data_IF_788081294350
#
_entry.id   IF_788081294350
#
_cell.length_a   1.000
_cell.length_b   1.000
_cell.length_c   1.000
_cell.angle_alpha   90.00
_cell.angle_beta   90.00
_cell.angle_gamma   90.00
#
_symmetry.space_group_name_H-M   'P 1'
#
loop_
_entity.id
_entity.type
_entity.pdbx_description
1 polymer ?
#
# COMPACT_ATOMS: atom_id res chain seq x y z
N UNK A 1 -12.78 9.18 2.26
CA UNK A 1 -11.60 9.19 2.12
C UNK A 1 -10.64 10.07 2.01
N UNK A 2 -10.81 10.67 0.44
CA UNK A 2 -10.06 11.73 0.42
C UNK A 2 -9.90 12.81 1.16
N UNK A 3 -11.14 13.52 1.52
CA UNK A 3 -11.79 14.51 2.44
C UNK A 3 -11.15 14.47 3.57
N UNK A 4 -11.20 13.54 4.53
CA UNK A 4 -10.19 12.89 5.16
C UNK A 4 -8.91 13.56 5.31
N UNK A 5 -8.16 12.62 3.88
CA UNK A 5 -6.38 13.26 4.03
C UNK A 5 -6.72 14.57 3.79
N UNK A 6 -6.87 15.43 3.02
CA UNK A 6 -7.39 16.84 2.87
C UNK A 6 -7.23 17.03 4.29
N UNK A 7 -8.58 16.88 5.16
CA UNK A 7 -8.47 17.70 6.42
C UNK A 7 -7.44 17.84 7.32
N UNK A 8 -6.29 16.15 7.78
CA UNK A 8 -5.69 15.87 8.11
C UNK A 8 -4.44 15.86 7.69
N UNK A 9 -4.40 15.80 6.33
CA UNK A 9 -3.33 15.99 5.57
C UNK A 9 -2.53 17.75 5.18
N UNK A 10 -3.20 18.07 3.71
CA UNK A 10 -3.08 18.75 3.05
C UNK A 10 -4.11 19.07 1.83
N UNK A 11 -3.61 19.81 1.16
CA UNK A 11 -4.60 19.59 -0.34
C UNK A 11 -5.90 20.19 -0.23
N UNK A 12 -6.41 19.93 -1.64
CA UNK A 12 -7.68 19.72 -1.71
C UNK A 12 -8.27 18.77 -2.32
N UNK A 13 -9.44 18.48 -2.75
CA UNK A 13 -10.05 17.25 -3.14
C UNK A 13 -11.01 18.08 -4.90
N UNK A 14 -10.29 17.38 -6.02
CA UNK A 14 -11.08 17.60 -7.21
C UNK A 14 -11.63 15.92 -7.78
N UNK A 15 -12.61 16.52 -8.40
CA UNK A 15 -13.17 15.72 -9.20
C UNK A 15 -12.84 15.86 -10.64
N UNK A 16 -11.64 14.83 -11.24
CA UNK A 16 -11.91 14.96 -12.90
C UNK A 16 -12.46 13.48 -13.81
N UNK A 17 -12.68 14.33 -14.38
CA UNK A 17 -13.45 13.42 -15.49
C UNK A 17 -12.74 13.39 -16.95
N UNK A 18 -12.29 12.02 -17.19
CA UNK A 18 -11.83 11.59 -18.49
C UNK A 18 -13.12 10.86 -19.30
N UNK A 19 -12.94 10.82 -20.76
CA UNK A 19 -14.41 10.24 -21.96
C UNK A 19 -15.20 9.37 -21.14
N UNK A 20 -14.73 8.02 -20.46
CA UNK A 20 -14.97 7.46 -19.94
C UNK A 20 -15.08 6.95 -18.71
N UNK A 21 -14.47 7.81 -18.04
CA UNK A 21 -14.30 7.19 -16.25
C UNK A 21 -14.04 8.74 -15.63
N UNK A 22 -15.03 9.08 -14.27
CA UNK A 22 -14.43 9.86 -13.19
C UNK A 22 -13.50 9.27 -12.13
N UNK A 23 -12.79 10.23 -11.70
CA UNK A 23 -12.04 9.62 -10.69
C UNK A 23 -11.61 11.05 -9.46
N UNK A 24 -11.67 10.89 -8.86
CA UNK A 24 -11.22 11.77 -7.36
C UNK A 24 -10.06 12.31 -7.16
N UNK A 25 -9.38 13.24 -6.90
CA UNK A 25 -7.71 13.20 -7.03
C UNK A 25 -8.04 14.47 -5.88
N UNK A 26 -6.64 13.42 -5.15
CA UNK A 26 -5.93 14.35 -3.38
C UNK A 26 -5.16 15.53 -4.15
N UNK A 27 -4.96 16.53 -4.34
CA UNK A 27 -4.12 17.50 -4.84
C UNK A 27 -3.66 18.47 -3.99
N UNK A 28 -2.00 18.04 -3.55
CA UNK A 28 -1.22 18.98 -2.36
C UNK A 28 0.35 19.50 -3.28
N UNK A 29 -0.17 21.01 -3.91
CA UNK A 29 0.43 21.59 -4.86
C UNK A 29 1.23 22.96 -4.35
N UNK A 30 0.68 23.80 -3.04
CA UNK A 30 1.03 24.52 -2.39
C UNK A 30 1.99 24.43 -1.69
N UNK A 31 3.37 25.03 -1.90
CA UNK A 31 4.59 25.30 -0.50
C UNK A 31 4.25 24.89 0.69
N UNK A 32 3.37 25.36 0.83
CA UNK A 32 2.98 25.39 2.72
C UNK A 32 2.00 23.93 3.27
N UNK A 33 1.76 23.57 1.96
CA UNK A 33 1.07 21.94 2.09
C UNK A 33 2.52 21.17 1.66
N UNK A 34 3.13 21.13 0.90
CA UNK A 34 4.26 20.46 0.94
C UNK A 34 5.05 20.16 1.75
N UNK A 35 5.46 20.90 2.45
CA UNK A 35 6.38 21.34 4.12
C UNK A 35 5.41 20.44 5.22
N UNK A 36 4.09 20.43 5.12
CA UNK A 36 3.75 19.84 6.16
C UNK A 36 3.80 18.28 5.93
N UNK A 37 3.47 18.20 4.61
CA UNK A 37 3.65 16.77 4.04
C UNK A 37 4.65 16.28 4.15
N UNK A 38 5.91 16.84 4.20
CA UNK A 38 6.99 16.45 3.72
C UNK A 38 7.68 16.33 5.32
N UNK A 39 7.21 17.56 6.57
CA UNK A 39 7.60 16.92 8.13
C UNK A 39 6.58 15.40 8.18
N UNK A 40 5.49 15.37 7.41
CA UNK A 40 5.40 13.83 8.38
C UNK A 40 5.54 12.84 7.30
N UNK A 41 6.40 12.91 6.57
CA UNK A 41 7.45 11.71 6.03
C UNK A 41 8.66 11.71 6.75
N UNK A 42 9.16 13.07 6.84
CA UNK A 42 10.13 12.98 7.50
C UNK A 42 9.92 12.25 9.35
N UNK A 43 8.76 12.04 9.45
CA UNK A 43 8.86 11.68 10.69
C UNK A 43 8.14 10.20 10.92
N UNK A 44 7.68 9.48 9.81
CA UNK A 44 7.29 8.68 9.18
C UNK A 44 7.94 8.19 7.98
N UNK A 45 8.82 7.63 7.52
CA UNK A 45 9.75 7.55 6.28
C UNK A 45 8.76 6.22 5.56
N UNK A 46 8.71 6.33 4.45
CA UNK A 46 7.87 5.62 3.55
C UNK A 46 8.56 4.38 3.39
N UNK A 47 8.04 3.54 3.03
CA UNK A 47 8.90 1.80 3.46
C UNK A 47 9.09 0.87 2.33
N UNK A 48 8.57 1.87 1.00
CA UNK A 48 8.88 1.47 -0.43
C UNK A 48 10.01 1.73 -0.78
N UNK A 49 10.92 1.08 -1.99
CA UNK A 49 12.23 1.82 -2.11
C UNK A 49 11.91 2.53 -3.47
N UNK A 50 10.56 2.30 -4.09
CA UNK A 50 10.02 3.22 -5.57
C UNK A 50 9.49 4.48 -4.75
N UNK A 51 8.82 4.38 -3.52
CA UNK A 51 8.10 5.47 -3.16
C UNK A 51 9.73 6.39 -2.24
N UNK A 52 10.27 5.76 -1.82
CA UNK A 52 11.61 6.79 -1.17
C UNK A 52 12.39 7.49 -1.99
N UNK A 53 12.41 6.71 -3.25
CA UNK A 53 13.14 7.57 -4.34
C UNK A 53 12.20 8.18 -4.92
N UNK A 54 11.09 8.29 -5.00
CA UNK A 54 10.30 9.62 -5.46
C UNK A 54 10.13 10.77 -4.48
N UNK A 55 10.38 10.01 -3.29
CA UNK A 55 10.26 11.21 -2.20
C UNK A 55 11.87 12.30 -1.80
N UNK A 56 12.81 11.40 -2.39
CA UNK A 56 14.21 11.59 -2.13
C UNK A 56 14.29 12.89 -3.58
N UNK A 57 13.55 12.39 -4.59
CA UNK A 57 13.29 13.52 -5.88
C UNK A 57 12.90 14.59 -5.42
N UNK A 58 11.81 14.17 -5.33
CA UNK A 58 10.66 15.71 -4.61
C UNK A 58 11.72 16.60 -4.12
N UNK A 59 12.07 16.07 -3.02
CA UNK A 59 13.13 16.87 -2.67
C UNK A 59 14.11 17.82 -2.61
N UNK A 60 15.19 16.79 -3.64
CA UNK A 60 16.30 17.23 -4.15
C UNK A 60 15.64 18.83 -4.97
N UNK A 61 14.55 18.21 -5.60
CA UNK A 61 14.02 19.41 -6.72
C UNK A 61 13.66 20.58 -5.45
N UNK A 62 13.29 20.44 -4.88
CA UNK A 62 12.75 21.72 -3.81
C UNK A 62 14.10 22.22 -3.16
N UNK A 63 14.92 21.91 -2.67
CA UNK A 63 16.00 22.24 -2.04
C UNK A 63 17.31 23.01 -3.37
N UNK A 64 16.93 21.97 -4.45
CA UNK A 64 18.27 22.81 -4.88
C UNK A 64 17.67 23.85 -6.38
N UNK A 65 16.43 23.90 -6.54
CA UNK A 65 15.78 24.39 -6.88
C UNK A 65 16.20 24.57 -8.80
N UNK A 66 15.43 23.01 -9.52
CA UNK A 66 16.38 22.50 -10.15
C UNK A 66 15.64 23.09 -11.55
N UNK A 67 16.53 23.57 -13.04
CA UNK A 67 16.74 24.06 -14.21
C UNK A 67 15.73 22.93 -14.59
N UNK A 68 15.01 23.51 -15.42
CA UNK A 68 14.34 22.20 -16.30
C UNK A 68 14.93 20.86 -16.75
N UNK A 69 16.53 21.10 -17.26
CA UNK A 69 17.36 20.19 -17.63
C UNK A 69 17.41 19.61 -16.94
N UNK A 70 17.93 19.84 -15.54
CA UNK A 70 18.30 18.52 -14.24
C UNK A 70 17.32 18.57 -14.04
N UNK A 71 15.80 18.90 -13.96
CA UNK A 71 14.80 18.35 -13.50
C UNK A 71 14.64 16.60 -14.33
N UNK A 72 14.56 16.98 -15.77
CA UNK A 72 14.69 16.02 -16.86
C UNK A 72 15.29 14.81 -16.56
N UNK A 73 16.58 15.47 -16.09
CA UNK A 73 17.98 14.63 -16.39
C UNK A 73 17.37 13.61 -15.00
N UNK A 74 17.32 14.38 -13.81
CA UNK A 74 17.43 13.33 -12.68
C UNK A 74 16.13 12.57 -12.37
N UNK A 75 14.36 12.96 -13.06
CA UNK A 75 13.56 12.56 -13.16
C UNK A 75 13.39 11.25 -13.68
N UNK A 76 14.94 11.13 -14.77
CA UNK A 76 15.12 9.60 -15.48
C UNK A 76 15.73 8.60 -14.53
N UNK A 77 16.66 9.30 -13.95
CA UNK A 77 17.59 8.54 -13.03
C UNK A 77 16.93 8.36 -11.80
N UNK A 78 15.89 9.02 -11.37
CA UNK A 78 15.82 8.24 -9.76
C UNK A 78 15.44 7.17 -9.17
N UNK A 79 15.70 5.71 -10.06
CA UNK A 79 15.22 4.83 -9.53
C UNK A 79 16.70 4.22 -9.70
N UNK A 80 17.49 4.43 -10.24
CA UNK A 80 19.12 3.80 -10.56
C UNK A 80 19.49 2.80 -9.16
N UNK A 81 19.49 3.85 -8.09
CA UNK A 81 19.97 2.89 -6.73
C UNK A 81 18.99 2.17 -6.18
N UNK A 82 17.60 1.76 -7.06
CA UNK A 82 16.46 0.95 -6.11
C UNK A 82 17.28 -0.60 -5.86
N UNK A 83 17.94 -1.24 -6.29
CA UNK A 83 18.76 -2.69 -5.95
C UNK A 83 18.92 -2.42 -4.55
N UNK A 84 20.23 -0.88 -4.79
CA UNK A 84 21.06 -0.96 -3.34
C UNK A 84 19.96 -0.72 -2.02
N UNK A 85 19.06 0.30 -2.51
CA UNK A 85 17.72 0.54 -1.68
C UNK A 85 16.82 -0.68 -1.07
N UNK A 86 17.01 -1.59 -2.12
CA UNK A 86 15.92 -2.61 -1.88
C UNK A 86 16.38 -3.64 -0.83
N UNK A 87 18.45 -4.00 -1.05
CA UNK A 87 19.05 -5.00 0.02
C UNK A 87 18.85 -4.02 1.62
N UNK A 88 19.00 -2.78 1.28
CA UNK A 88 18.78 -1.83 2.80
C UNK A 88 17.65 -2.59 3.73
N UNK A 89 16.54 -1.86 2.94
CA UNK A 89 15.18 -2.51 2.88
C UNK A 89 15.08 -3.51 4.13
N UNK A 90 15.56 -4.67 3.24
CA UNK A 90 15.35 -5.96 3.85
C UNK A 90 15.85 -6.74 4.81
N UNK A 91 16.98 -5.56 5.22
CA UNK A 91 17.93 -5.77 6.23
C UNK A 91 17.28 -5.23 7.37
N UNK A 92 16.13 -4.20 7.36
CA UNK A 92 15.99 -3.04 8.51
C UNK A 92 14.99 -3.53 9.47
N UNK A 93 14.86 -3.59 10.51
CA UNK A 93 14.14 -3.57 11.24
C UNK A 93 12.68 -2.89 11.09
N UNK A 94 11.60 -3.68 11.26
CA UNK A 94 10.13 -3.61 11.34
C UNK A 94 10.02 -2.19 12.28
N UNK A 95 9.67 -1.17 11.56
CA UNK A 95 9.47 0.34 12.45
C UNK A 95 8.14 -0.11 13.39
N UNK A 96 8.03 1.55 14.76
CA UNK A 96 7.28 0.87 15.59
C UNK A 96 5.82 1.51 14.75
N UNK A 97 5.75 2.38 13.55
CA UNK A 97 4.37 3.12 12.85
C UNK A 97 4.05 1.97 11.89
N UNK A 98 4.59 0.57 11.69
CA UNK A 98 3.71 0.13 10.49
C UNK A 98 3.12 -0.40 10.73
N UNK A 99 2.56 -0.85 12.58
CA UNK A 99 0.28 -0.93 11.67
C UNK A 99 0.05 0.04 11.48
N UNK A 100 -0.16 1.16 12.18
CA UNK A 100 -0.35 2.49 10.90
C UNK A 100 -0.12 2.35 9.97
N UNK A 101 0.74 2.58 9.37
CA UNK A 101 1.15 2.57 7.97
C UNK A 101 0.47 1.21 7.27
N UNK A 102 0.92 -0.11 7.85
CA UNK A 102 -0.10 -1.27 7.03
C UNK A 102 -1.63 -0.80 6.51
N UNK A 103 -1.66 -0.65 7.32
CA UNK A 103 -3.77 -0.06 7.03
C UNK A 103 -3.67 0.72 6.16
N UNK A 104 -2.84 1.89 5.90
CA UNK A 104 -2.71 2.81 4.78
C UNK A 104 -2.49 2.16 3.24
N UNK A 105 -1.30 1.03 3.48
CA UNK A 105 -0.98 0.56 2.71
C UNK A 105 -1.83 -1.13 1.71
N UNK A 106 -2.59 -1.34 2.60
CA UNK A 106 -3.98 -2.41 2.81
C UNK A 106 -4.79 -2.09 1.87
N UNK A 107 -5.23 -0.45 2.76
CA UNK A 107 -6.63 0.54 1.90
C UNK A 107 -6.17 0.62 0.25
N UNK A 108 -4.87 0.75 -0.33
CA UNK A 108 -4.06 1.05 -1.24
C UNK A 108 -4.31 -0.67 -2.29
N UNK A 109 -3.56 -1.46 -1.62
CA UNK A 109 -3.12 -2.71 -2.32
C UNK A 109 -3.18 -3.90 -1.78
N UNK A 110 -4.67 -4.33 -0.55
CA UNK A 110 -4.67 -4.96 -0.17
C UNK A 110 -6.04 -5.80 -1.12
N UNK A 111 -6.47 -7.13 -0.79
CA UNK A 111 -7.79 -7.62 -1.30
C UNK A 111 -8.55 -8.28 -0.57
N UNK A 112 -9.46 -8.32 -0.43
CA UNK A 112 -10.25 -9.38 0.66
C UNK A 112 -11.14 -10.00 -0.08
N UNK A 113 -11.06 -11.28 -0.73
CA UNK A 113 -11.63 -11.85 -1.43
C UNK A 113 -12.53 -13.22 -0.80
N UNK A 114 -13.89 -12.83 -1.27
CA UNK A 114 -14.89 -14.54 -1.00
C UNK A 114 -15.45 -14.75 -2.27
N UNK A 115 -14.97 -15.93 -2.71
CA UNK A 115 -15.18 -16.72 -3.84
C UNK A 115 -16.00 -17.63 -3.42
N UNK A 116 -17.18 -17.52 -4.54
CA UNK A 116 -18.26 -18.88 -4.12
C UNK A 116 -18.32 -19.73 -5.47
N UNK A 117 -18.59 -20.73 -5.95
CA UNK A 117 -19.61 -21.67 -6.48
C UNK A 117 -20.71 -21.36 -7.30
N UNK A 118 -20.59 -21.75 -8.56
CA UNK A 118 -22.42 -21.70 -8.70
C UNK A 118 -23.36 -22.05 -7.99
N UNK A 119 -23.30 -23.32 -7.10
CA UNK A 119 -24.12 -23.62 -5.81
C UNK A 119 -23.79 -23.32 -4.71
N UNK A 120 -23.63 -21.83 -4.66
CA UNK A 120 -23.04 -20.94 -3.79
C UNK A 120 -22.32 -21.07 -2.38
N UNK A 121 -21.79 -22.44 -2.79
CA UNK A 121 -20.40 -22.91 -1.63
C UNK A 121 -19.55 -21.94 -1.68
N UNK A 122 -18.54 -22.09 -0.70
CA UNK A 122 -17.14 -21.16 -0.70
C UNK A 122 -16.27 -22.13 -1.30
N UNK A 123 -15.82 -20.94 -2.52
CA UNK A 123 -14.04 -21.81 -3.48
C UNK A 123 -13.15 -21.63 -2.57
N UNK A 124 -13.02 -19.57 -2.24
CA UNK A 124 -11.97 -19.19 -1.95
C UNK A 124 -12.61 -18.14 -0.68
N UNK A 125 -11.28 -18.27 0.46
CA UNK A 125 -11.68 -16.96 1.44
C UNK A 125 -10.03 -16.95 1.34
N UNK A 126 -10.04 -15.73 1.25
CA UNK A 126 -8.33 -15.31 1.30
C UNK A 126 -8.10 -13.91 1.55
N UNK A 127 -7.64 -13.28 2.62
CA UNK A 127 -6.56 -11.92 2.06
C UNK A 127 -5.89 -11.92 0.86
N UNK A 128 -5.54 -10.99 0.08
CA UNK A 128 -4.23 -11.27 -0.52
C UNK A 128 -3.51 -10.03 -1.06
N UNK A 129 -1.99 -9.96 -1.13
CA UNK A 129 -1.44 -8.16 -1.14
C UNK A 129 -0.51 -8.60 -1.54
N UNK A 130 0.06 -7.71 -3.15
CA UNK A 130 1.32 -8.23 -3.61
C UNK A 130 1.93 -6.62 -3.81
N UNK A 131 3.15 -6.94 -4.35
CA UNK A 131 4.14 -5.93 -4.94
C UNK A 131 5.39 -6.48 -6.01
N UNK A 132 5.65 -5.26 -6.80
CA UNK A 132 6.45 -5.54 -7.19
C UNK A 132 7.88 -5.38 -6.84
N UNK A 133 8.84 -6.12 -7.06
CA UNK A 133 10.24 -6.42 -6.76
C UNK A 133 10.48 -6.22 -5.25
N UNK A 134 9.25 -5.36 -4.03
CA UNK A 134 9.61 -5.46 -2.81
C UNK A 134 9.14 -6.02 -1.60
N UNK A 135 10.23 -7.53 -2.47
CA UNK A 135 9.65 -8.83 -1.06
C UNK A 135 9.46 -8.66 0.57
N UNK A 136 10.40 -7.32 0.71
CA UNK A 136 10.33 -7.21 2.19
C UNK A 136 9.28 -6.60 2.86
N UNK A 137 8.30 -5.95 2.25
CA UNK A 137 7.50 -5.51 2.43
C UNK A 137 6.09 -6.76 2.70
N UNK A 138 6.29 -8.02 1.79
CA UNK A 138 5.21 -8.85 2.03
C UNK A 138 6.16 -9.83 3.35
N UNK A 139 7.28 -9.81 3.49
CA UNK A 139 7.81 -10.32 4.32
C UNK A 139 7.63 -10.12 5.50
N UNK A 140 7.84 -8.76 6.02
CA UNK A 140 7.18 -7.70 6.73
C UNK A 140 5.12 -8.26 7.17
N UNK A 141 4.67 -7.98 6.00
CA UNK A 141 3.48 -8.18 6.44
C UNK A 141 3.14 -9.61 6.83
N UNK A 142 3.84 -10.42 6.46
CA UNK A 142 3.94 -12.22 7.01
C UNK A 142 3.98 -12.10 8.20
N UNK A 143 4.94 -11.61 8.78
CA UNK A 143 5.88 -12.05 10.33
C UNK A 143 4.55 -10.97 11.08
N UNK A 144 4.25 -10.21 10.84
CA UNK A 144 3.57 -9.44 11.29
C UNK A 144 2.08 -10.00 11.67
N UNK A 145 1.54 -10.56 10.75
CA UNK A 145 0.45 -11.45 11.27
C UNK A 145 0.56 -12.94 11.39
N UNK A 146 2.00 -13.25 11.39
CA UNK A 146 2.50 -14.70 12.02
C UNK A 146 1.61 -15.72 11.22
N UNK A 147 2.09 -15.15 9.33
CA UNK A 147 1.35 -15.73 8.43
C UNK A 147 1.88 -16.94 8.14
N UNK A 148 2.07 -18.32 7.74
CA UNK A 148 3.16 -19.43 7.94
C UNK A 148 2.86 -19.68 5.96
N UNK A 149 2.18 -18.70 5.04
CA UNK A 149 1.74 -19.68 3.91
C UNK A 149 3.44 -18.81 2.92
N UNK A 150 3.92 -19.30 1.93
CA UNK A 150 4.63 -18.72 1.01
C UNK A 150 4.30 -17.78 -0.02
N UNK A 151 5.30 -16.73 0.05
CA UNK A 151 5.21 -15.85 -0.77
C UNK A 151 5.06 -16.46 -1.95
N UNK A 152 4.61 -15.90 -2.98
CA UNK A 152 4.69 -16.63 -4.52
C UNK A 152 5.12 -15.56 -5.42
N UNK A 153 6.09 -16.18 -6.48
CA UNK A 153 6.19 -15.00 -7.30
C UNK A 153 5.64 -15.53 -8.58
N UNK A 154 4.87 -14.44 -9.37
CA UNK A 154 4.44 -14.54 -10.75
C UNK A 154 5.11 -14.45 -11.63
N UNK A 155 4.73 -15.22 -12.85
CA UNK A 155 5.12 -14.94 -14.01
C UNK A 155 5.63 -14.41 -14.33
N UNK A 156 6.71 -13.61 -15.11
CA UNK A 156 7.20 -12.29 -15.44
C UNK A 156 5.82 -12.07 -16.80
N UNK A 157 5.50 -11.27 -16.69
CA UNK A 157 4.82 -10.75 -17.93
C UNK A 157 6.25 -10.30 -19.21
N UNK A 158 5.26 -10.68 -20.06
CA UNK A 158 6.09 -11.06 -21.56
C UNK A 158 7.00 -9.57 -21.63
N UNK A 159 6.93 -8.39 -21.57
CA UNK A 159 7.58 -7.56 -21.20
C UNK A 159 8.22 -6.61 -19.88
N UNK A 160 7.71 -7.62 -18.64
CA UNK A 160 7.95 -7.13 -17.37
C UNK A 160 9.69 -7.10 -17.10
N UNK A 161 10.36 -5.80 -16.74
CA UNK A 161 11.34 -5.76 -16.34
C UNK A 161 11.61 -5.98 -14.33
N UNK A 162 10.51 -6.37 -14.39
CA UNK A 162 9.90 -6.42 -12.53
C UNK A 162 9.57 -7.85 -12.28
N UNK A 163 9.50 -8.12 -10.85
CA UNK A 163 9.02 -9.87 -10.47
C UNK A 163 7.57 -8.91 -9.44
N UNK A 164 7.22 -9.65 -10.26
CA UNK A 164 5.60 -9.27 -8.96
C UNK A 164 5.49 -10.39 -7.69
N UNK A 165 5.20 -10.21 -6.88
CA UNK A 165 5.29 -11.24 -5.77
C UNK A 165 3.71 -11.06 -4.92
N UNK A 166 3.24 -11.97 -4.67
CA UNK A 166 1.90 -12.17 -3.44
C UNK A 166 2.01 -12.75 -2.62
N UNK A 167 1.49 -12.26 -1.52
CA UNK A 167 0.95 -13.10 -0.45
C UNK A 167 -0.31 -13.31 -0.05
N UNK A 168 -0.54 -14.16 0.35
CA UNK A 168 -1.82 -15.34 0.39
C UNK A 168 -2.29 -15.43 1.95
N UNK A 169 -2.86 -15.01 2.48
CA UNK A 169 -3.32 -15.15 4.40
C UNK A 169 -4.63 -15.66 3.98
N UNK A 170 -4.85 -16.82 4.25
CA UNK A 170 -6.16 -17.34 4.44
C UNK A 170 -6.47 -18.52 5.25
N UNK A 171 -5.84 -18.86 6.70
CA UNK A 171 -6.00 -19.24 7.37
C UNK A 171 -6.54 -18.67 8.84
N UNK A 172 -6.97 -20.00 9.56
CA UNK A 172 -8.19 -19.22 10.58
C UNK A 172 -7.31 -18.20 11.85
N UNK A 173 -6.10 -18.35 11.94
CA UNK A 173 -4.92 -17.69 13.04
C UNK A 173 -4.55 -16.38 12.59
N UNK A 174 -4.62 -16.53 10.86
CA UNK A 174 -3.99 -15.15 10.54
C UNK A 174 -5.24 -14.07 10.02
N UNK A 175 -6.19 -15.34 10.15
CA UNK A 175 -7.61 -13.79 9.44
C UNK A 175 -7.70 -13.00 11.20
N UNK A 176 -8.10 -14.10 12.09
CA UNK A 176 -8.43 -13.63 13.67
C UNK A 176 -7.22 -12.20 13.76
N UNK A 177 -5.68 -12.65 13.52
CA UNK A 177 -4.86 -11.48 13.61
C UNK A 177 -4.69 -10.26 12.81
N UNK A 178 -5.47 -10.45 11.13
CA UNK A 178 -5.92 -9.25 11.04
C UNK A 178 -7.25 -8.87 11.31
N UNK A 179 -7.94 -9.66 11.91
CA UNK A 179 -9.69 -8.92 11.90
C UNK A 179 -9.11 -7.96 13.69
N UNK A 180 -8.12 -8.41 14.45
CA UNK A 180 -7.72 -7.49 16.09
C UNK A 180 -6.66 -6.23 15.04
N UNK A 181 -5.66 -6.71 13.94
CA UNK A 181 -5.48 -5.45 13.50
C UNK A 181 -6.15 -4.13 13.12
N UNK A 182 -7.36 -4.82 12.27
CA UNK A 182 -8.67 -3.86 12.11
C UNK A 182 -9.16 -2.81 13.15
N UNK A 183 -9.35 -3.91 14.35
CA UNK A 183 -10.07 -3.17 15.57
C UNK A 183 -9.11 -1.77 15.88
N UNK A 184 -7.95 -2.44 16.17
CA UNK A 184 -6.67 -1.13 16.09
C UNK A 184 -6.40 0.02 15.60
N UNK A 185 -6.02 -0.27 13.89
CA UNK A 185 -6.05 0.42 13.46
C UNK A 185 -6.95 0.38 11.92
N UNK A 186 -8.05 0.83 11.98
CA UNK A 186 -9.23 0.67 10.96
C UNK A 186 -9.08 1.16 9.82
N UNK A 187 -9.60 0.62 8.84
CA UNK A 187 -9.94 0.87 7.50
C UNK A 187 -10.73 2.64 7.08
N UNK A 188 -10.47 3.21 6.33
CA UNK A 188 -11.14 4.42 6.17
C UNK A 188 -12.00 4.86 4.61
N UNK A 189 -11.35 4.00 3.97
CA UNK A 189 -12.15 4.09 2.41
C UNK A 189 -12.55 2.70 2.31
N UNK A 190 -13.03 2.75 0.78
CA UNK A 190 -13.58 1.49 0.11
C UNK A 190 -13.30 0.25 0.50
N UNK A 191 -11.83 0.08 0.70
CA UNK A 191 -11.42 -1.37 1.49
C UNK A 191 -11.79 -1.12 2.43
N UNK A 192 -12.72 -0.86 3.64
CA UNK A 192 -13.42 -1.04 4.67
C UNK A 192 -14.87 -1.88 4.24
N UNK A 193 -15.08 -1.49 2.84
CA UNK A 193 -16.42 -2.30 2.62
C UNK A 193 -16.21 -3.69 2.25
N UNK A 194 -14.96 -4.00 1.65
CA UNK A 194 -14.58 -5.37 1.14
C UNK A 194 -14.14 -6.25 2.58
N UNK A 195 -13.34 -5.81 3.12
CA UNK A 195 -13.43 -5.97 4.77
C UNK A 195 -14.40 -6.46 5.96
N UNK A 196 -15.38 -5.64 5.12
CA UNK A 196 -16.46 -5.82 6.17
C UNK A 196 -17.46 -7.09 6.01
N UNK A 197 -17.73 -6.90 4.38
CA UNK A 197 -18.54 -8.25 3.95
C UNK A 197 -17.26 -9.65 4.63
N UNK A 198 -16.09 -9.34 4.56
CA UNK A 198 -14.80 -10.73 4.97
C UNK A 198 -15.42 -10.65 6.11
N UNK A 199 -14.78 -10.01 6.81
CA UNK A 199 -15.09 -9.85 8.73
C UNK A 199 -16.70 -10.66 8.73
N UNK A 200 -17.81 -10.15 8.14
CA UNK A 200 -18.97 -10.54 8.78
C UNK A 200 -19.02 -12.08 8.43
N UNK A 201 -18.42 -12.31 6.80
CA UNK A 201 -18.78 -13.92 6.35
C UNK A 201 -18.44 -14.88 7.42
N UNK A 202 -16.80 -14.93 8.64
CA UNK A 202 -16.50 -15.43 8.81
C UNK A 202 -16.79 -15.42 10.50
N UNK A 203 -17.33 -14.56 10.78
CA UNK A 203 -18.18 -14.12 12.45
C UNK A 203 -19.37 -14.26 12.24
N UNK A 204 -20.25 -14.74 11.50
CA UNK A 204 -21.30 -15.07 11.41
C UNK A 204 -21.99 -16.25 12.45
N UNK A 205 -22.87 -16.36 13.68
CA UNK A 205 -23.03 -17.80 14.08
C UNK A 205 -23.31 -18.63 12.85
N UNK A 206 -22.90 -19.87 12.84
CA UNK A 206 -23.38 -20.75 12.18
C UNK A 206 -24.83 -20.95 12.76
N UNK A 207 -26.32 -20.97 11.88
CA UNK A 207 -27.42 -21.62 11.90
C UNK A 207 -27.23 -22.79 12.00
N UNK A 208 -27.46 -22.96 13.55
CA UNK A 208 -27.66 -24.84 14.40
C UNK A 208 -28.61 -25.36 13.46
#
# INVERSE_FOLDING_TARGET
>A
MLNIMAKYICGHVALEKKQDYEYVTLICQKERDLVKLFAILAKYPLLTARKQSQFNFATACLNRKFKYDLFIQSRRVKYENKLEQLNILANKKIPNYFPAWLSGFIEGEGNFSLVFNHNGSLRKSAFTIGQNDEIHILEWIKTYFKGETKILKDKPKKDGNFSYYRLHLYNEKTRNNIFNHFYSYPLLGHKLISYNKFYLYHNKPKSV
#
